data_IF_669968192369
#
_entry.id   IF_669968192369
#
_cell.length_a   1.000
_cell.length_b   1.000
_cell.length_c   1.000
_cell.angle_alpha   90.00
_cell.angle_beta   90.00
_cell.angle_gamma   90.00
#
_symmetry.space_group_name_H-M   'P 1'
#
loop_
_entity.id
_entity.type
_entity.pdbx_description
1 polymer ?
#
# COMPACT_ATOMS: atom_id res chain seq x y z
N UNK A 1 17.20 1.61 -15.46
CA UNK A 1 17.21 2.68 -15.31
C UNK A 1 16.04 2.91 -14.06
N UNK A 2 15.93 3.56 -13.46
CA UNK A 2 15.29 3.72 -12.09
C UNK A 2 14.68 4.37 -12.62
N UNK A 3 13.53 3.63 -12.48
CA UNK A 3 12.22 4.33 -12.32
C UNK A 3 11.37 3.89 -11.43
N UNK A 4 11.62 4.72 -10.06
CA UNK A 4 10.60 4.32 -9.24
C UNK A 4 9.50 3.98 -9.64
N UNK A 5 8.42 3.31 -9.08
CA UNK A 5 6.88 3.03 -9.92
C UNK A 5 6.37 4.03 -8.47
N UNK A 6 5.58 4.74 -9.04
CA UNK A 6 4.76 5.99 -7.90
C UNK A 6 3.34 4.90 -7.56
N UNK A 7 2.95 5.69 -6.71
CA UNK A 7 1.52 5.26 -6.36
C UNK A 7 0.64 4.90 -7.18
N UNK A 8 0.18 6.47 -8.28
CA UNK A 8 -0.28 6.10 -9.41
C UNK A 8 -0.06 5.23 -10.08
N UNK A 9 1.05 4.74 -10.81
CA UNK A 9 1.29 4.01 -11.84
C UNK A 9 0.65 2.69 -11.02
N UNK A 10 1.09 2.66 -9.80
CA UNK A 10 0.28 1.07 -9.16
C UNK A 10 -1.08 1.28 -9.37
N UNK A 11 -2.06 2.42 -9.08
CA UNK A 11 -3.32 2.57 -9.12
C UNK A 11 -3.58 2.04 -10.37
N UNK A 12 -2.74 2.96 -11.41
CA UNK A 12 -3.25 2.53 -12.93
C UNK A 12 -3.64 1.11 -13.40
N UNK A 13 -2.55 0.51 -12.71
CA UNK A 13 -2.53 -0.96 -13.06
C UNK A 13 -3.64 -1.85 -12.42
N UNK A 14 -4.48 -1.58 -11.27
CA UNK A 14 -5.54 -2.17 -10.65
C UNK A 14 -6.95 -1.93 -11.56
N UNK A 15 -7.42 -2.84 -11.73
CA UNK A 15 -8.78 -3.51 -12.34
C UNK A 15 -9.82 -3.21 -11.42
N UNK A 16 -9.97 -3.61 -10.24
CA UNK A 16 -11.12 -3.60 -9.30
C UNK A 16 -10.88 -3.73 -7.46
N UNK A 17 -11.65 -3.43 -6.67
CA UNK A 17 -11.35 -2.93 -5.46
C UNK A 17 -10.28 -4.35 -4.78
N UNK A 18 -10.67 -5.62 -4.99
CA UNK A 18 -10.16 -6.89 -4.37
C UNK A 18 -8.29 -6.15 -4.75
N UNK A 19 -8.38 -6.17 -6.21
CA UNK A 19 -6.95 -6.05 -6.70
C UNK A 19 -5.99 -4.88 -6.23
N UNK A 20 -6.54 -4.05 -5.78
CA UNK A 20 -6.21 -2.50 -5.18
C UNK A 20 -5.59 -3.28 -3.50
N UNK A 21 -6.42 -3.93 -3.10
CA UNK A 21 -6.23 -4.27 -1.53
C UNK A 21 -5.52 -5.25 -1.90
N UNK A 22 -4.93 -6.10 -2.57
CA UNK A 22 -4.07 -7.00 -3.06
C UNK A 22 -2.51 -6.10 -3.30
N UNK A 23 -2.70 -5.31 -4.08
CA UNK A 23 -1.82 -4.32 -4.35
C UNK A 23 -1.21 -3.73 -2.90
N UNK A 24 -1.81 -3.27 -2.44
CA UNK A 24 -1.84 -2.83 -1.34
C UNK A 24 -0.80 -3.54 0.08
N UNK A 25 -1.55 -4.49 -0.10
CA UNK A 25 -0.97 -5.07 1.39
C UNK A 25 0.49 -5.85 0.64
N UNK A 26 0.66 -6.44 -0.73
CA UNK A 26 1.75 -6.87 -1.38
C UNK A 26 3.28 -5.39 -1.15
N UNK A 27 2.68 -4.15 -1.31
CA UNK A 27 3.53 -3.36 -1.10
C UNK A 27 4.06 -3.17 0.70
N UNK A 28 2.97 -3.32 1.33
CA UNK A 28 3.02 -2.97 3.19
C UNK A 28 3.53 -4.20 3.62
N UNK A 29 3.97 -5.62 3.01
CA UNK A 29 4.96 -6.32 3.20
C UNK A 29 5.91 -6.56 2.86
N UNK A 30 5.96 -6.00 1.43
CA UNK A 30 7.19 -5.71 0.89
C UNK A 30 8.19 -4.28 1.47
N UNK A 31 7.76 -3.45 1.92
CA UNK A 31 8.18 -2.18 2.58
C UNK A 31 7.88 -2.40 4.34
N UNK A 32 9.16 -2.06 4.58
CA UNK A 32 8.89 -2.09 6.34
C UNK A 32 9.11 -0.37 6.38
N UNK A 33 7.57 0.00 6.87
CA UNK A 33 7.48 1.36 7.36
C UNK A 33 8.31 1.68 8.43
N UNK A 34 9.37 1.95 8.62
CA UNK A 34 10.48 2.51 9.25
C UNK A 34 10.81 3.44 9.45
N UNK A 35 10.37 4.03 8.14
CA UNK A 35 10.79 5.65 7.96
C UNK A 35 9.24 6.37 8.06
N UNK A 36 9.84 7.93 7.78
CA UNK A 36 8.91 8.46 7.53
C UNK A 36 8.28 8.32 6.57
N UNK A 37 9.26 8.65 5.61
CA UNK A 37 9.37 8.33 3.75
C UNK A 37 8.57 7.45 3.54
N UNK A 38 8.93 6.32 4.08
CA UNK A 38 7.75 4.85 3.38
C UNK A 38 6.28 4.73 4.28
N UNK A 39 6.38 5.49 5.07
CA UNK A 39 4.79 5.65 5.68
C UNK A 39 4.05 5.98 5.00
N UNK A 40 4.70 7.62 4.43
CA UNK A 40 4.15 8.27 3.68
C UNK A 40 3.89 7.91 2.03
N UNK A 41 4.53 7.10 1.44
CA UNK A 41 4.68 6.41 0.66
C UNK A 41 3.44 5.48 0.46
N UNK A 42 3.18 4.61 1.80
CA UNK A 42 2.17 3.44 1.31
C UNK A 42 0.74 4.69 2.14
N UNK A 43 0.65 5.40 2.32
CA UNK A 43 -0.56 6.57 2.80
C UNK A 43 -0.67 6.80 1.37
N UNK A 44 -0.16 7.53 0.51
CA UNK A 44 0.06 8.17 -0.79
C UNK A 44 -0.36 6.90 -1.72
N UNK A 45 -0.03 5.58 -1.70
CA UNK A 45 -0.40 4.16 -2.55
C UNK A 45 -1.88 4.21 -1.89
N UNK A 46 -2.39 4.10 -0.89
CA UNK A 46 -3.44 3.81 -0.10
C UNK A 46 -4.76 4.72 -1.08
N UNK A 47 -4.02 6.11 -0.90
CA UNK A 47 -5.13 7.33 -1.48
C UNK A 47 -5.41 7.19 -3.07
N UNK A 48 -4.33 6.75 -3.75
CA UNK A 48 -3.97 6.37 -4.84
C UNK A 48 -5.04 5.29 -5.75
N UNK A 49 -5.28 3.93 -4.61
CA UNK A 49 -5.78 2.89 -4.87
C UNK A 49 -7.47 3.08 -4.51
N UNK A 50 -7.58 4.42 -3.89
CA UNK A 50 -8.84 4.41 -2.99
C UNK A 50 -9.31 3.71 -2.07
N UNK A 51 -8.30 3.21 -1.26
CA UNK A 51 -8.72 2.35 -0.32
C UNK A 51 -8.75 3.44 1.14
N UNK A 52 -9.92 2.98 1.45
CA UNK A 52 -10.42 4.25 2.75
C UNK A 52 -9.07 4.11 3.87
N UNK A 53 -9.39 5.10 5.11
CA UNK A 53 -8.47 5.04 5.82
C UNK A 53 -8.09 3.59 7.03
N UNK A 54 -9.74 3.22 7.09
CA UNK A 54 -10.37 3.09 7.88
C UNK A 54 -9.79 1.59 7.45
N UNK A 55 -10.17 0.57 6.04
CA UNK A 55 -9.27 -0.42 5.46
C UNK A 55 -8.00 -0.23 5.68
N UNK A 56 -6.95 0.83 5.17
CA UNK A 56 -5.71 1.07 4.89
C UNK A 56 -5.52 0.38 6.95
N UNK A 57 -5.97 0.56 7.59
CA UNK A 57 -5.45 0.93 8.64
C UNK A 57 -5.80 -0.50 9.42
N UNK A 58 -7.13 -1.31 8.84
CA UNK A 58 -7.18 -3.03 9.30
C UNK A 58 -5.94 -3.43 8.73
N UNK A 59 -5.75 -3.43 7.08
CA UNK A 59 -4.66 -3.93 6.83
C UNK A 59 -3.75 -3.87 6.91
N UNK A 60 -3.30 -2.77 7.61
CA UNK A 60 -1.78 -2.30 8.69
C UNK A 60 -1.68 -2.81 9.87
N UNK A 61 -2.96 -3.34 10.03
CA UNK A 61 -2.76 -4.46 11.70
C UNK A 61 -2.46 -5.56 11.27
N UNK A 62 -3.84 -6.21 10.21
CA UNK A 62 -3.55 -7.74 10.16
C UNK A 62 -2.05 -7.99 9.20
N UNK A 63 -1.22 -6.96 8.82
CA UNK A 63 0.06 -7.54 8.65
C UNK A 63 1.22 -7.29 9.52
N UNK A 64 0.69 -6.43 10.38
CA UNK A 64 1.68 -6.12 11.78
C UNK A 64 1.61 -7.46 12.60
N UNK A 65 0.46 -7.92 12.43
CA UNK A 65 0.26 -9.36 13.29
C UNK A 65 0.74 -10.52 12.60
N UNK A 66 0.62 -10.41 11.44
CA UNK A 66 1.22 -11.80 10.55
C UNK A 66 2.70 -11.35 10.69
N UNK A 67 3.04 -10.40 10.98
CA UNK A 67 4.93 -10.24 10.75
C UNK A 67 5.49 -10.08 12.37
N UNK A 68 4.66 -10.34 13.14
CA UNK A 68 4.98 -10.92 14.37
C UNK A 68 5.35 -12.27 15.61
#
# INVERSE_FOLDING_TARGET
LNNPVSPKDLANAVSSPEEAIQVYTAARMAIEPDTRGEQQFLASLAAALGIDNKLAAHIDAATRSAAA
#
